data_IF_113928930013
#
_entry.id   IF_113928930013
#
_cell.length_a   1.000
_cell.length_b   1.000
_cell.length_c   1.000
_cell.angle_alpha   90.00
_cell.angle_beta   90.00
_cell.angle_gamma   90.00
#
_symmetry.space_group_name_H-M   'P 1'
#
loop_
_entity.id
_entity.type
_entity.pdbx_description
1 polymer ?
2 non-polymer ?
3 water ?
#
# COMPACT_ATOMS: atom_id res chain seq x y z
N UNK A 11 9.87 -11.56 -19.90
CA UNK A 11 9.84 -10.13 -19.59
C UNK A 11 10.33 -9.33 -20.79
N UNK A 12 9.59 -8.28 -21.16
CA UNK A 12 9.99 -7.48 -22.31
C UNK A 12 11.32 -6.79 -22.03
N UNK A 13 12.28 -6.98 -22.93
CA UNK A 13 13.58 -6.33 -22.85
C UNK A 13 13.53 -5.07 -23.70
N UNK A 14 13.81 -3.91 -23.10
CA UNK A 14 13.69 -2.62 -23.75
C UNK A 14 15.11 -2.12 -24.06
N UNK A 15 15.32 -1.62 -25.28
CA UNK A 15 16.64 -1.07 -25.60
C UNK A 15 16.84 0.27 -24.89
N UNK A 16 18.04 0.54 -24.35
CA UNK A 16 18.27 1.83 -23.68
C UNK A 16 17.99 3.06 -24.52
N UNK A 17 18.09 2.97 -25.86
CA UNK A 17 17.82 4.13 -26.71
C UNK A 17 16.36 4.52 -26.68
N UNK A 18 15.50 3.66 -26.17
CA UNK A 18 14.07 3.94 -26.10
C UNK A 18 13.68 4.65 -24.81
N UNK A 19 14.60 4.80 -23.86
CA UNK A 19 14.32 5.30 -22.52
C UNK A 19 15.00 6.64 -22.34
N UNK A 20 14.24 7.64 -21.93
CA UNK A 20 14.79 8.96 -21.58
C UNK A 20 14.44 9.26 -20.13
N UNK A 21 15.42 9.23 -19.25
CA UNK A 21 15.22 9.63 -17.86
C UNK A 21 15.19 11.15 -17.79
N UNK A 22 14.14 11.69 -17.19
CA UNK A 22 13.93 13.14 -17.18
C UNK A 22 14.07 13.81 -15.83
N UNK A 23 13.68 13.15 -14.73
CA UNK A 23 13.70 13.80 -13.42
C UNK A 23 13.79 12.73 -12.35
N UNK A 24 14.66 12.95 -11.38
CA UNK A 24 14.70 12.06 -10.24
C UNK A 24 13.46 12.30 -9.38
N UNK A 25 12.74 11.22 -9.06
CA UNK A 25 11.57 11.30 -8.20
C UNK A 25 11.74 10.51 -6.91
N UNK A 26 12.76 9.68 -6.83
CA UNK A 26 13.10 8.95 -5.63
C UNK A 26 14.52 8.48 -5.76
N UNK A 27 15.16 8.22 -4.63
CA UNK A 27 16.56 7.87 -4.70
C UNK A 27 16.92 6.99 -3.51
N UNK A 28 17.97 6.21 -3.70
CA UNK A 28 18.52 5.36 -2.67
C UNK A 28 20.01 5.23 -2.90
N UNK A 29 20.68 4.53 -2.04
CA UNK A 29 22.08 4.38 -2.25
C UNK A 29 22.50 3.60 -3.50
N UNK A 30 21.67 2.68 -4.02
CA UNK A 30 22.10 1.79 -5.10
C UNK A 30 21.38 2.05 -6.42
N UNK A 31 20.58 3.10 -6.50
CA UNK A 31 19.95 3.51 -7.73
C UNK A 31 18.96 4.62 -7.43
N UNK A 32 18.27 5.06 -8.47
CA UNK A 32 17.25 6.09 -8.32
C UNK A 32 15.99 5.65 -9.03
N UNK A 33 14.89 6.33 -8.71
CA UNK A 33 13.65 6.23 -9.46
C UNK A 33 13.48 7.53 -10.21
N UNK A 34 13.16 7.43 -11.49
CA UNK A 34 13.01 8.59 -12.35
C UNK A 34 11.62 8.61 -12.97
N UNK A 35 11.13 9.82 -13.27
CA UNK A 35 10.11 9.96 -14.29
C UNK A 35 10.83 10.11 -15.62
N UNK A 36 10.28 9.49 -16.64
CA UNK A 36 10.87 9.60 -17.95
C UNK A 36 9.88 9.25 -19.03
N UNK A 37 10.41 9.02 -20.24
CA UNK A 37 9.59 8.70 -21.38
C UNK A 37 10.10 7.43 -22.03
N UNK A 38 9.18 6.71 -22.66
CA UNK A 38 9.47 5.44 -23.31
C UNK A 38 8.99 5.50 -24.75
N UNK A 39 9.88 5.31 -25.73
CA UNK A 39 9.56 5.22 -27.16
C UNK A 39 9.32 3.72 -27.37
N UNK A 40 8.20 3.35 -27.90
CA UNK A 40 7.84 1.94 -28.03
C UNK A 40 7.65 1.53 -29.48
N UNK A 42 8.61 3.78 -33.95
CA UNK A 42 8.89 5.01 -34.70
C UNK A 42 7.61 5.81 -34.88
N UNK A 43 6.49 5.11 -34.94
CA UNK A 43 5.22 5.73 -35.29
C UNK A 43 4.46 6.32 -34.13
N UNK A 44 4.50 5.65 -33.00
CA UNK A 44 3.76 6.10 -31.85
C UNK A 44 4.44 7.12 -30.97
N UNK A 45 3.64 7.98 -30.34
CA UNK A 45 4.19 8.97 -29.42
C UNK A 45 4.83 8.27 -28.23
N UNK A 46 5.90 8.86 -27.72
CA UNK A 46 6.49 8.41 -26.47
C UNK A 46 5.44 8.43 -25.36
N UNK A 47 5.65 7.60 -24.34
CA UNK A 47 4.69 7.44 -23.24
C UNK A 47 5.42 7.72 -21.93
N UNK A 48 4.79 8.38 -20.95
CA UNK A 48 5.47 8.59 -19.67
C UNK A 48 5.60 7.28 -18.89
N UNK A 49 6.74 7.12 -18.22
CA UNK A 49 7.03 5.91 -17.46
C UNK A 49 7.78 6.29 -16.20
N UNK A 50 7.79 5.37 -15.24
CA UNK A 50 8.74 5.44 -14.14
C UNK A 50 9.85 4.43 -14.41
N UNK A 51 11.05 4.79 -14.01
CA UNK A 51 12.27 4.03 -14.33
C UNK A 51 13.07 3.90 -13.04
N UNK A 52 13.38 2.66 -12.63
CA UNK A 52 14.23 2.45 -11.46
C UNK A 52 15.53 1.83 -11.96
N UNK A 53 16.66 2.32 -11.45
CA UNK A 53 17.96 1.84 -11.89
C UNK A 53 18.67 1.06 -10.79
N UNK A 54 19.66 0.29 -11.23
CA UNK A 54 20.55 -0.46 -10.35
C UNK A 54 21.98 -0.22 -10.84
N UNK A 55 22.77 0.48 -10.03
CA UNK A 55 24.05 0.98 -10.52
C UNK A 55 25.16 -0.05 -10.37
N UNK A 56 26.25 0.20 -11.11
CA UNK A 56 27.37 -0.71 -11.22
C UNK A 56 27.97 -1.03 -9.86
N UNK A 57 28.47 -2.25 -9.73
CA UNK A 57 28.97 -2.72 -8.46
C UNK A 57 27.96 -3.48 -7.65
N UNK A 58 26.72 -3.58 -8.14
CA UNK A 58 25.69 -4.31 -7.42
C UNK A 58 26.15 -5.74 -7.16
N UNK A 59 25.71 -6.27 -6.03
CA UNK A 59 26.00 -7.63 -5.64
C UNK A 59 25.04 -8.61 -6.31
N UNK A 60 25.36 -9.89 -6.22
CA UNK A 60 24.45 -10.93 -6.70
C UNK A 60 23.09 -10.81 -6.05
N UNK A 61 23.06 -10.69 -4.72
CA UNK A 61 21.79 -10.54 -4.03
C UNK A 61 21.03 -9.30 -4.49
N UNK A 62 21.72 -8.17 -4.68
CA UNK A 62 21.02 -6.99 -5.19
C UNK A 62 20.43 -7.23 -6.56
N UNK A 63 21.16 -7.90 -7.46
CA UNK A 63 20.63 -8.19 -8.77
C UNK A 63 19.42 -9.09 -8.68
N UNK A 64 19.52 -10.15 -7.87
CA UNK A 64 18.40 -11.08 -7.72
C UNK A 64 17.19 -10.37 -7.16
N UNK A 65 17.39 -9.54 -6.15
CA UNK A 65 16.26 -8.81 -5.57
C UNK A 65 15.67 -7.79 -6.53
N UNK A 66 16.53 -7.06 -7.26
CA UNK A 66 16.08 -6.00 -8.17
C UNK A 66 15.27 -6.59 -9.31
N UNK A 67 15.88 -7.52 -10.05
CA UNK A 67 15.16 -8.15 -11.13
C UNK A 67 14.00 -9.02 -10.62
N UNK A 68 14.10 -9.50 -9.38
CA UNK A 68 13.03 -10.29 -8.82
C UNK A 68 11.75 -9.50 -8.68
N UNK A 69 11.85 -8.21 -8.36
CA UNK A 69 10.66 -7.39 -8.28
C UNK A 69 9.99 -7.30 -9.64
N UNK A 70 10.79 -7.09 -10.69
CA UNK A 70 10.25 -7.09 -12.05
C UNK A 70 9.64 -8.43 -12.41
N UNK A 71 10.32 -9.52 -12.05
CA UNK A 71 9.77 -10.84 -12.34
C UNK A 71 8.41 -11.07 -11.71
N UNK A 72 8.25 -10.67 -10.44
CA UNK A 72 6.97 -10.81 -9.76
C UNK A 72 5.92 -9.95 -10.45
N UNK A 73 6.24 -8.69 -10.71
CA UNK A 73 5.28 -7.79 -11.33
C UNK A 73 4.84 -8.28 -12.70
N UNK A 74 5.77 -8.86 -13.46
CA UNK A 74 5.43 -9.41 -14.76
C UNK A 74 4.47 -10.57 -14.71
N UNK A 75 4.30 -11.21 -13.56
CA UNK A 75 3.32 -12.29 -13.47
C UNK A 75 1.91 -11.78 -13.27
N UNK A 76 1.72 -10.48 -13.04
CA UNK A 76 0.43 -9.93 -12.68
C UNK A 76 -0.14 -9.09 -13.82
N UNK A 77 -1.47 -9.17 -13.98
CA UNK A 77 -2.23 -8.34 -14.92
C UNK A 77 -3.53 -7.95 -14.23
N UNK A 78 -3.54 -6.78 -13.60
CA UNK A 78 -4.74 -6.35 -12.91
C UNK A 78 -4.73 -4.84 -12.85
N UNK A 79 -5.89 -4.23 -12.98
CA UNK A 79 -6.09 -2.78 -12.96
C UNK A 79 -5.50 -2.12 -11.73
N UNK A 80 -5.50 -2.80 -10.56
CA UNK A 80 -5.06 -2.23 -9.32
C UNK A 80 -3.70 -2.75 -8.86
N UNK A 81 -2.87 -3.18 -9.81
CA UNK A 81 -1.49 -3.59 -9.57
C UNK A 81 -0.62 -2.89 -10.59
N UNK A 82 0.44 -2.24 -10.12
CA UNK A 82 1.34 -1.50 -11.01
C UNK A 82 1.77 -2.39 -12.17
N UNK A 83 1.66 -1.83 -13.37
CA UNK A 83 1.99 -2.55 -14.61
C UNK A 83 3.46 -2.36 -14.99
N UNK A 84 4.13 -3.46 -15.32
CA UNK A 84 5.49 -3.45 -15.85
C UNK A 84 5.50 -3.23 -17.36
N UNK A 85 6.29 -2.26 -17.82
CA UNK A 85 6.58 -2.09 -19.25
C UNK A 85 7.70 -2.98 -19.72
N UNK A 86 8.75 -3.12 -18.94
CA UNK A 86 9.83 -4.01 -19.29
C UNK A 86 11.07 -3.69 -18.49
N UNK A 87 12.18 -4.30 -18.90
CA UNK A 87 13.44 -4.17 -18.19
C UNK A 87 14.56 -3.90 -19.16
N UNK A 88 15.59 -3.21 -18.69
CA UNK A 88 16.89 -3.23 -19.34
C UNK A 88 17.79 -4.10 -18.48
N UNK A 89 18.15 -5.27 -19.03
CA UNK A 89 19.07 -6.17 -18.35
C UNK A 89 20.30 -6.51 -19.17
N UNK A 90 20.26 -6.31 -20.49
CA UNK A 90 21.39 -6.58 -21.39
C UNK A 90 22.41 -5.45 -21.43
N UNK A 91 22.10 -4.31 -20.83
CA UNK A 91 23.00 -3.17 -20.80
C UNK A 91 23.01 -2.64 -19.37
N UNK A 92 24.04 -1.86 -19.06
CA UNK A 92 24.19 -1.26 -17.72
C UNK A 92 24.07 0.27 -17.79
N UNK A 93 23.43 0.90 -16.79
CA UNK A 93 22.82 0.31 -15.59
C UNK A 93 21.55 -0.44 -15.95
N UNK A 94 21.22 -1.45 -15.15
CA UNK A 94 19.96 -2.13 -15.39
C UNK A 94 18.81 -1.24 -14.94
N UNK A 95 17.66 -1.48 -15.55
CA UNK A 95 16.49 -0.65 -15.26
C UNK A 95 15.24 -1.50 -15.24
N UNK A 96 14.27 -1.05 -14.43
CA UNK A 96 12.91 -1.54 -14.45
C UNK A 96 12.01 -0.38 -14.86
N UNK A 97 11.13 -0.60 -15.83
CA UNK A 97 10.29 0.47 -16.36
C UNK A 97 8.83 0.06 -16.15
N UNK A 98 8.05 0.97 -15.54
CA UNK A 98 6.64 0.71 -15.25
C UNK A 98 5.82 1.86 -15.77
N UNK A 99 4.49 1.69 -15.73
CA UNK A 99 3.62 2.84 -15.93
C UNK A 99 3.96 3.93 -14.93
N UNK A 100 3.65 5.16 -15.29
CA UNK A 100 3.90 6.30 -14.44
C UNK A 100 2.61 6.74 -13.73
N UNK A 101 2.64 6.76 -12.41
CA UNK A 101 1.48 7.13 -11.59
C UNK A 101 1.64 8.60 -11.22
N UNK A 102 0.80 9.44 -11.83
CA UNK A 102 1.01 10.89 -11.80
C UNK A 102 0.89 11.53 -10.42
N UNK A 103 0.13 10.92 -9.50
CA UNK A 103 -0.11 11.49 -8.21
C UNK A 103 0.77 10.89 -7.13
N UNK A 104 1.64 9.93 -7.49
CA UNK A 104 2.60 9.45 -6.50
C UNK A 104 2.01 8.58 -5.41
N UNK A 105 2.71 8.54 -4.28
CA UNK A 105 2.34 7.65 -3.19
C UNK A 105 1.08 8.15 -2.48
N UNK A 106 0.20 7.22 -2.10
CA UNK A 106 -1.08 7.58 -1.54
C UNK A 106 -0.96 8.31 -0.21
N UNK A 107 0.00 7.92 0.63
CA UNK A 107 0.12 8.59 1.94
C UNK A 107 0.37 10.09 1.79
N UNK A 108 1.36 10.43 1.00
CA UNK A 108 1.69 11.82 0.79
C UNK A 108 0.61 12.55 0.02
N UNK A 109 -0.03 11.86 -0.94
CA UNK A 109 -1.12 12.44 -1.70
C UNK A 109 -2.25 12.86 -0.78
N UNK A 110 -2.67 11.98 0.11
CA UNK A 110 -3.76 12.34 0.99
C UNK A 110 -3.40 13.48 1.91
N UNK A 111 -2.18 13.49 2.41
CA UNK A 111 -1.79 14.53 3.35
C UNK A 111 -1.72 15.88 2.66
N UNK A 112 -1.45 15.89 1.37
CA UNK A 112 -1.37 17.11 0.57
C UNK A 112 -2.72 17.53 0.02
N UNK A 113 -3.77 16.74 0.19
CA UNK A 113 -5.10 16.98 -0.37
C UNK A 113 -6.16 16.90 0.72
N UNK A 114 -5.81 17.32 1.93
CA UNK A 114 -6.66 17.07 3.10
C UNK A 114 -8.05 17.63 2.88
N UNK A 115 -9.06 16.79 3.05
CA UNK A 115 -10.43 17.23 2.94
C UNK A 115 -10.93 17.50 1.53
N UNK A 116 -10.20 17.12 0.50
CA UNK A 116 -10.56 17.52 -0.87
C UNK A 116 -11.45 16.53 -1.59
N UNK A 117 -11.72 15.37 -1.02
CA UNK A 117 -12.45 14.34 -1.74
C UNK A 117 -13.77 14.05 -1.06
N UNK A 118 -14.68 13.46 -1.80
CA UNK A 118 -15.91 13.02 -1.17
C UNK A 118 -15.69 11.68 -0.47
N UNK A 119 -16.57 11.36 0.47
CA UNK A 119 -16.54 10.03 1.09
C UNK A 119 -16.60 8.95 0.04
N UNK A 120 -17.46 9.11 -0.98
CA UNK A 120 -17.56 8.10 -2.02
C UNK A 120 -16.24 7.94 -2.76
N UNK A 121 -15.53 9.04 -3.04
CA UNK A 121 -14.22 8.92 -3.65
C UNK A 121 -13.24 8.15 -2.75
N UNK A 122 -13.21 8.47 -1.46
CA UNK A 122 -12.31 7.76 -0.56
C UNK A 122 -12.61 6.26 -0.53
N UNK A 123 -13.90 5.91 -0.41
CA UNK A 123 -14.29 4.50 -0.41
C UNK A 123 -13.95 3.82 -1.73
N UNK A 124 -14.06 4.55 -2.85
CA UNK A 124 -13.64 4.00 -4.13
C UNK A 124 -12.16 3.68 -4.17
N UNK A 125 -11.35 4.50 -3.55
CA UNK A 125 -9.93 4.20 -3.46
C UNK A 125 -9.71 2.90 -2.70
N UNK A 126 -10.41 2.72 -1.59
CA UNK A 126 -10.29 1.49 -0.83
C UNK A 126 -10.76 0.27 -1.61
N UNK A 127 -11.83 0.39 -2.41
CA UNK A 127 -12.27 -0.75 -3.19
C UNK A 127 -11.22 -1.14 -4.23
N UNK A 128 -10.55 -0.16 -4.84
CA UNK A 128 -9.50 -0.51 -5.78
C UNK A 128 -8.35 -1.22 -5.11
N UNK A 129 -7.89 -0.68 -3.98
CA UNK A 129 -6.84 -1.36 -3.23
C UNK A 129 -7.25 -2.79 -2.87
N UNK A 130 -8.47 -2.93 -2.38
CA UNK A 130 -8.96 -4.26 -1.99
C UNK A 130 -9.02 -5.22 -3.18
N UNK A 131 -9.41 -4.71 -4.36
CA UNK A 131 -9.44 -5.58 -5.53
C UNK A 131 -8.03 -6.02 -5.91
N UNK A 132 -7.06 -5.12 -5.85
CA UNK A 132 -5.70 -5.53 -6.13
C UNK A 132 -5.22 -6.55 -5.13
N UNK A 133 -5.55 -6.36 -3.84
CA UNK A 133 -5.14 -7.31 -2.80
C UNK A 133 -5.84 -8.65 -2.95
N UNK A 134 -7.13 -8.66 -3.31
CA UNK A 134 -7.82 -9.92 -3.58
C UNK A 134 -7.08 -10.68 -4.68
N UNK A 135 -6.71 -9.98 -5.74
CA UNK A 135 -5.95 -10.59 -6.84
C UNK A 135 -4.64 -11.18 -6.33
N UNK A 136 -3.87 -10.40 -5.57
CA UNK A 136 -2.60 -10.90 -5.07
C UNK A 136 -2.80 -12.11 -4.16
N UNK A 137 -3.74 -12.03 -3.24
CA UNK A 137 -3.96 -13.15 -2.34
C UNK A 137 -4.36 -14.39 -3.13
N UNK A 138 -5.21 -14.24 -4.12
CA UNK A 138 -5.63 -15.37 -4.96
C UNK A 138 -4.49 -15.95 -5.75
N UNK A 139 -3.53 -15.11 -6.16
CA UNK A 139 -2.30 -15.50 -6.83
C UNK A 139 -1.27 -16.06 -5.87
N UNK A 140 -1.62 -16.23 -4.59
CA UNK A 140 -0.71 -16.75 -3.57
C UNK A 140 0.49 -15.83 -3.36
N UNK A 141 0.26 -14.51 -3.41
CA UNK A 141 1.30 -13.53 -3.14
C UNK A 141 0.93 -12.79 -1.87
N UNK A 142 1.79 -12.91 -0.85
CA UNK A 142 1.63 -12.22 0.44
C UNK A 142 2.49 -10.97 0.40
N UNK A 143 1.89 -9.80 0.59
CA UNK A 143 2.59 -8.55 0.38
C UNK A 143 3.59 -8.24 1.49
N UNK A 144 3.13 -8.33 2.75
CA UNK A 144 3.93 -8.10 3.97
C UNK A 144 4.15 -6.64 4.32
N UNK A 145 3.90 -5.71 3.39
CA UNK A 145 4.15 -4.31 3.65
C UNK A 145 3.04 -3.45 3.09
N UNK A 146 1.79 -3.87 3.23
CA UNK A 146 0.66 -3.11 2.71
C UNK A 146 0.47 -1.89 3.62
N UNK A 147 0.48 -0.70 3.03
CA UNK A 147 0.43 0.58 3.73
C UNK A 147 0.18 1.62 2.65
N UNK A 148 -0.37 2.78 3.02
CA UNK A 148 -0.60 3.80 2.02
C UNK A 148 0.67 4.23 1.32
N UNK A 149 1.82 4.21 2.01
CA UNK A 149 3.06 4.60 1.37
C UNK A 149 3.43 3.68 0.22
N UNK A 150 2.86 2.48 0.14
CA UNK A 150 3.16 1.52 -0.91
C UNK A 150 2.05 1.38 -1.92
N UNK A 151 1.08 2.31 -1.91
CA UNK A 151 0.04 2.43 -2.93
C UNK A 151 0.44 3.64 -3.78
N UNK A 152 0.22 3.55 -5.10
CA UNK A 152 0.43 4.65 -6.01
C UNK A 152 -0.90 5.07 -6.61
N UNK A 153 -1.00 6.35 -7.00
CA UNK A 153 -2.26 6.94 -7.45
C UNK A 153 -2.07 7.61 -8.81
N UNK A 154 -2.96 7.31 -9.76
CA UNK A 154 -2.87 7.94 -11.07
C UNK A 154 -3.87 9.08 -11.23
N UNK A 155 -3.86 9.71 -12.41
CA UNK A 155 -4.70 10.88 -12.69
C UNK A 155 -6.16 10.54 -12.84
N UNK A 156 -6.54 9.26 -12.81
CA UNK A 156 -7.92 8.85 -12.67
C UNK A 156 -8.31 8.51 -11.24
N UNK A 157 -7.46 8.83 -10.26
CA UNK A 157 -7.67 8.48 -8.86
C UNK A 157 -7.58 6.98 -8.60
N UNK A 158 -7.11 6.20 -9.57
CA UNK A 158 -6.99 4.77 -9.37
C UNK A 158 -5.78 4.49 -8.51
N UNK A 159 -6.00 3.67 -7.49
CA UNK A 159 -4.97 3.27 -6.55
C UNK A 159 -4.47 1.87 -6.92
N UNK A 160 -3.16 1.73 -7.01
CA UNK A 160 -2.52 0.48 -7.40
C UNK A 160 -1.50 0.06 -6.38
N UNK A 161 -1.52 -1.23 -6.03
CA UNK A 161 -0.55 -1.76 -5.11
C UNK A 161 0.79 -1.82 -5.78
N UNK A 162 1.82 -1.39 -5.03
CA UNK A 162 3.22 -1.25 -5.42
C UNK A 162 4.08 -2.09 -4.46
N UNK A 163 5.39 -2.12 -4.69
CA UNK A 163 6.40 -2.63 -3.75
C UNK A 163 6.43 -4.12 -3.59
N UNK A 164 7.02 -4.81 -4.56
CA UNK A 164 7.01 -6.26 -4.64
C UNK A 164 8.38 -6.87 -4.46
N UNK A 165 8.42 -8.11 -3.99
CA UNK A 165 9.69 -8.79 -3.82
C UNK A 165 9.69 -9.69 -2.63
N UNK A 166 10.83 -10.32 -2.39
CA UNK A 166 10.98 -11.16 -1.21
C UNK A 166 11.57 -10.35 -0.08
N UNK A 167 12.82 -10.61 0.30
CA UNK A 167 13.38 -9.89 1.44
C UNK A 167 13.49 -8.39 1.21
N UNK A 168 13.54 -7.95 -0.06
CA UNK A 168 13.84 -6.55 -0.31
C UNK A 168 12.75 -5.60 0.19
N UNK A 169 11.51 -6.08 0.28
CA UNK A 169 10.42 -5.17 0.61
C UNK A 169 10.59 -4.60 2.02
N UNK A 170 10.70 -5.48 3.00
CA UNK A 170 10.86 -5.00 4.36
C UNK A 170 12.27 -4.46 4.60
N UNK A 171 13.27 -5.00 3.90
CA UNK A 171 14.62 -4.46 4.06
C UNK A 171 14.70 -3.00 3.64
N UNK A 172 14.02 -2.65 2.55
CA UNK A 172 14.16 -1.33 1.95
C UNK A 172 13.26 -0.28 2.58
N UNK A 173 12.25 -0.68 3.36
CA UNK A 173 11.28 0.28 3.88
C UNK A 173 11.77 0.82 5.22
N UNK A 174 12.05 2.12 5.35
CA UNK A 174 12.55 2.62 6.65
C UNK A 174 11.51 2.57 7.75
N UNK A 175 10.22 2.47 7.38
CA UNK A 175 9.22 2.27 8.43
C UNK A 175 9.34 0.90 9.09
N UNK A 176 9.99 -0.06 8.44
CA UNK A 176 10.14 -1.38 9.02
C UNK A 176 11.37 -1.34 9.92
N UNK A 177 11.16 -1.58 11.21
CA UNK A 177 12.22 -1.43 12.19
C UNK A 177 12.60 -2.77 12.79
N UNK A 178 13.85 -2.84 13.25
CA UNK A 178 14.34 -4.05 13.90
C UNK A 178 13.66 -4.23 15.24
N UNK A 179 13.17 -5.42 15.49
CA UNK A 179 12.44 -5.73 16.71
C UNK A 179 13.37 -6.46 17.68
N UNK A 180 12.89 -6.56 18.92
CA UNK A 180 13.63 -7.29 19.94
C UNK A 180 13.95 -8.71 19.49
N UNK A 181 13.09 -9.32 18.68
CA UNK A 181 13.28 -10.68 18.20
C UNK A 181 14.18 -10.78 16.99
N UNK A 182 14.53 -9.68 16.34
CA UNK A 182 15.47 -9.70 15.23
C UNK A 182 14.88 -9.44 13.87
N UNK A 183 13.56 -9.55 13.72
CA UNK A 183 12.93 -9.26 12.45
C UNK A 183 12.74 -7.76 12.23
N UNK A 184 12.58 -7.38 10.97
CA UNK A 184 12.45 -5.98 10.56
C UNK A 184 11.05 -5.83 9.99
N UNK A 185 10.17 -5.14 10.71
CA UNK A 185 8.76 -5.08 10.30
C UNK A 185 8.20 -3.71 10.62
N UNK A 186 7.19 -3.29 9.85
CA UNK A 186 6.55 -1.97 10.07
C UNK A 186 5.47 -2.13 11.12
N UNK A 187 5.82 -1.92 12.39
CA UNK A 187 5.01 -2.46 13.48
C UNK A 187 3.57 -1.96 13.42
N UNK A 188 3.36 -0.67 13.13
CA UNK A 188 2.00 -0.11 13.21
C UNK A 188 1.08 -0.65 12.15
N UNK A 189 1.61 -1.27 11.09
CA UNK A 189 0.81 -1.82 10.03
C UNK A 189 0.69 -3.35 10.12
N UNK A 190 1.39 -4.00 11.07
CA UNK A 190 1.60 -5.45 10.99
C UNK A 190 0.71 -6.20 11.97
N UNK A 191 0.18 -7.33 11.52
CA UNK A 191 -0.71 -8.10 12.35
C UNK A 191 0.07 -8.70 13.53
N UNK A 192 -0.64 -8.98 14.63
CA UNK A 192 0.04 -9.55 15.81
C UNK A 192 0.80 -10.84 15.57
N UNK A 193 0.27 -11.76 14.77
CA UNK A 193 0.99 -13.02 14.56
C UNK A 193 2.26 -12.81 13.76
N UNK A 194 2.25 -11.80 12.89
CA UNK A 194 3.44 -11.51 12.13
C UNK A 194 4.50 -10.88 13.02
N UNK A 195 4.10 -9.99 13.91
CA UNK A 195 5.01 -9.42 14.91
C UNK A 195 5.54 -10.54 15.82
N UNK A 196 4.62 -11.32 16.39
CA UNK A 196 4.92 -12.27 17.48
C UNK A 196 5.74 -13.45 16.99
N UNK A 197 5.44 -14.02 15.81
CA UNK A 197 6.10 -15.25 15.41
C UNK A 197 6.39 -15.33 13.93
N UNK A 198 6.36 -14.21 13.22
CA UNK A 198 6.84 -14.15 11.85
C UNK A 198 5.89 -14.81 10.87
N UNK A 199 4.61 -14.88 11.23
CA UNK A 199 3.60 -15.53 10.40
C UNK A 199 2.90 -14.52 9.48
N UNK A 200 3.40 -14.43 8.24
CA UNK A 200 2.86 -13.49 7.27
C UNK A 200 2.00 -14.26 6.28
N UNK A 201 0.74 -13.88 6.19
CA UNK A 201 -0.19 -14.53 5.29
C UNK A 201 -1.10 -13.48 4.67
N UNK A 202 -1.98 -13.90 3.77
CA UNK A 202 -2.97 -12.95 3.30
C UNK A 202 -3.83 -12.40 4.42
N UNK A 203 -4.01 -13.14 5.51
CA UNK A 203 -4.79 -12.62 6.62
C UNK A 203 -4.04 -11.57 7.43
N UNK A 204 -2.72 -11.62 7.49
CA UNK A 204 -1.99 -10.49 8.05
C UNK A 204 -2.04 -9.31 7.09
N UNK A 205 -2.07 -9.55 5.79
CA UNK A 205 -2.31 -8.44 4.86
C UNK A 205 -3.67 -7.83 5.07
N UNK A 206 -4.69 -8.60 5.47
CA UNK A 206 -5.99 -8.02 5.76
C UNK A 206 -5.90 -7.07 6.95
N UNK A 207 -5.18 -7.44 8.00
CA UNK A 207 -4.95 -6.52 9.11
C UNK A 207 -4.38 -5.22 8.57
N UNK A 208 -3.33 -5.33 7.77
CA UNK A 208 -2.71 -4.15 7.19
C UNK A 208 -3.70 -3.34 6.39
N UNK A 209 -4.55 -4.01 5.61
CA UNK A 209 -5.56 -3.31 4.86
C UNK A 209 -6.47 -2.49 5.76
N UNK A 210 -6.85 -3.04 6.91
CA UNK A 210 -7.64 -2.23 7.85
C UNK A 210 -6.92 -0.95 8.25
N UNK A 211 -5.62 -1.06 8.50
CA UNK A 211 -4.82 0.15 8.75
C UNK A 211 -4.86 1.10 7.56
N UNK A 212 -4.72 0.58 6.33
CA UNK A 212 -4.83 1.44 5.16
C UNK A 212 -6.20 2.11 5.09
N UNK A 213 -7.28 1.39 5.43
CA UNK A 213 -8.59 2.03 5.46
C UNK A 213 -8.57 3.24 6.39
N UNK A 214 -7.99 3.09 7.57
CA UNK A 214 -7.88 4.18 8.51
C UNK A 214 -7.03 5.31 7.96
N UNK A 215 -5.91 4.98 7.33
CA UNK A 215 -5.11 6.00 6.66
C UNK A 215 -5.91 6.78 5.65
N UNK A 216 -6.66 6.10 4.80
CA UNK A 216 -7.42 6.82 3.77
C UNK A 216 -8.48 7.72 4.39
N UNK A 217 -9.23 7.19 5.33
CA UNK A 217 -10.36 7.95 5.87
C UNK A 217 -9.90 9.11 6.74
N UNK A 218 -8.67 9.13 7.22
CA UNK A 218 -8.10 10.24 7.97
C UNK A 218 -7.21 11.14 7.11
N UNK A 219 -7.17 10.95 5.78
CA UNK A 219 -6.27 11.74 4.94
C UNK A 219 -4.81 11.63 5.38
N UNK A 220 -4.40 10.40 5.73
CA UNK A 220 -3.01 10.13 5.94
C UNK A 220 -2.50 10.41 7.32
N UNK A 221 -3.36 10.32 8.33
CA UNK A 221 -2.85 10.41 9.69
C UNK A 221 -1.91 9.25 9.97
N UNK A 222 -0.97 9.49 10.88
CA UNK A 222 -0.06 8.45 11.28
C UNK A 222 -0.76 7.53 12.26
N UNK A 223 -0.84 6.23 11.99
CA UNK A 223 -1.55 5.31 12.87
C UNK A 223 -0.96 5.36 14.28
N UNK A 224 -1.85 5.43 15.26
CA UNK A 224 -1.51 5.43 16.67
C UNK A 224 -0.77 6.72 17.05
N UNK A 225 -0.70 7.72 16.13
CA UNK A 225 -0.12 9.04 16.47
C UNK A 225 1.26 8.83 17.07
N UNK A 226 1.58 9.44 18.21
CA UNK A 226 2.94 9.43 18.71
C UNK A 226 3.26 8.21 19.56
N UNK A 227 2.35 7.24 19.70
CA UNK A 227 2.69 6.09 20.53
C UNK A 227 3.93 5.42 19.97
N UNK A 228 4.81 4.93 20.86
CA UNK A 228 6.00 4.25 20.38
C UNK A 228 5.62 2.88 19.81
N UNK A 229 6.55 2.24 19.12
CA UNK A 229 6.27 0.90 18.62
C UNK A 229 5.92 -0.08 19.74
N UNK A 230 6.68 -0.05 20.86
CA UNK A 230 6.36 -0.91 21.99
C UNK A 230 4.97 -0.63 22.54
N UNK A 231 4.63 0.65 22.65
CA UNK A 231 3.33 1.02 23.16
C UNK A 231 2.21 0.58 22.22
N UNK A 232 2.43 0.61 20.90
CA UNK A 232 1.42 0.12 19.95
C UNK A 232 1.15 -1.36 20.18
N UNK A 233 2.21 -2.14 20.26
CA UNK A 233 2.02 -3.57 20.51
C UNK A 233 1.30 -3.83 21.83
N UNK A 234 1.65 -3.06 22.87
CA UNK A 234 0.99 -3.24 24.17
C UNK A 234 -0.49 -2.92 24.09
N UNK A 235 -0.84 -1.83 23.41
CA UNK A 235 -2.23 -1.46 23.29
C UNK A 235 -3.00 -2.53 22.54
N UNK A 236 -2.43 -3.04 21.43
CA UNK A 236 -3.11 -4.05 20.61
C UNK A 236 -3.33 -5.33 21.42
N UNK A 237 -2.30 -5.76 22.15
CA UNK A 237 -2.42 -6.97 22.96
C UNK A 237 -3.42 -6.79 24.10
N UNK A 238 -3.56 -5.58 24.64
CA UNK A 238 -4.55 -5.21 25.65
C UNK A 238 -5.97 -5.09 25.09
N UNK A 239 -6.12 -5.17 23.75
CA UNK A 239 -7.42 -5.08 23.11
C UNK A 239 -7.78 -3.72 22.53
N UNK A 240 -6.95 -2.69 22.71
CA UNK A 240 -7.32 -1.39 22.16
C UNK A 240 -7.16 -1.40 20.65
N UNK A 241 -7.93 -0.56 19.98
CA UNK A 241 -7.87 -0.43 18.53
C UNK A 241 -7.95 1.05 18.17
N UNK A 242 -7.52 1.37 16.95
CA UNK A 242 -7.64 2.74 16.48
C UNK A 242 -9.08 3.21 16.59
N UNK A 243 -9.33 4.46 17.02
CA UNK A 243 -10.70 4.97 17.10
C UNK A 243 -11.19 5.39 15.73
N UNK A 244 -12.48 5.66 15.63
CA UNK A 244 -13.01 6.05 14.34
C UNK A 244 -12.46 7.38 13.87
N UNK A 245 -12.13 7.43 12.59
CA UNK A 245 -11.84 8.73 11.98
C UNK A 245 -13.06 9.65 12.09
N UNK A 246 -12.82 10.95 11.97
CA UNK A 246 -13.92 11.90 11.80
C UNK A 246 -14.60 11.65 10.48
N UNK A 247 -15.92 11.83 10.45
CA UNK A 247 -16.68 11.81 9.21
C UNK A 247 -16.67 10.45 8.54
N UNK A 248 -16.52 9.35 9.33
CA UNK A 248 -16.34 8.01 8.77
C UNK A 248 -17.65 7.26 8.73
N UNK A 249 -18.03 6.73 7.58
CA UNK A 249 -19.22 5.88 7.53
C UNK A 249 -19.12 4.75 8.55
N UNK A 250 -20.24 4.50 9.23
CA UNK A 250 -20.27 3.42 10.21
C UNK A 250 -19.87 2.08 9.59
N UNK A 251 -20.36 1.81 8.37
CA UNK A 251 -20.04 0.53 7.76
C UNK A 251 -18.54 0.38 7.53
N UNK A 252 -17.87 1.50 7.20
CA UNK A 252 -16.44 1.48 6.94
C UNK A 252 -15.66 1.24 8.22
N UNK A 253 -16.06 1.89 9.32
CA UNK A 253 -15.38 1.63 10.59
C UNK A 253 -15.62 0.20 11.06
N UNK A 254 -16.84 -0.30 10.91
CA UNK A 254 -17.10 -1.69 11.26
C UNK A 254 -16.18 -2.63 10.48
N UNK A 255 -16.04 -2.38 9.18
CA UNK A 255 -15.18 -3.25 8.38
C UNK A 255 -13.73 -3.18 8.83
N UNK A 256 -13.17 -1.99 9.04
CA UNK A 256 -11.78 -1.91 9.51
C UNK A 256 -11.63 -2.65 10.86
N UNK A 257 -12.61 -2.55 11.76
CA UNK A 257 -12.55 -3.30 13.03
C UNK A 257 -12.49 -4.80 12.81
N UNK A 258 -13.23 -5.30 11.83
CA UNK A 258 -13.18 -6.73 11.57
C UNK A 258 -11.81 -7.16 11.05
N UNK A 259 -11.13 -6.28 10.29
CA UNK A 259 -9.79 -6.58 9.84
C UNK A 259 -8.80 -6.72 10.99
N UNK A 260 -9.09 -6.11 12.15
CA UNK A 260 -8.20 -6.09 13.29
C UNK A 260 -8.58 -7.11 14.36
N UNK A 261 -9.24 -8.20 13.98
CA UNK A 261 -9.45 -9.29 14.92
C UNK A 261 -8.11 -9.91 15.31
N UNK A 262 -7.91 -10.14 16.62
CA UNK A 262 -6.70 -10.83 17.06
C UNK A 262 -6.57 -12.18 16.40
N UNK A 263 -7.68 -12.93 16.39
CA UNK A 263 -7.69 -14.28 15.82
C UNK A 263 -7.73 -14.20 14.31
N UNK A 264 -6.65 -14.62 13.68
CA UNK A 264 -6.51 -14.50 12.23
C UNK A 264 -7.70 -15.06 11.48
N UNK A 265 -8.22 -16.21 11.95
CA UNK A 265 -9.28 -16.89 11.24
C UNK A 265 -10.58 -16.13 11.28
N UNK A 266 -10.73 -15.17 12.20
CA UNK A 266 -11.97 -14.40 12.27
C UNK A 266 -12.00 -13.22 11.31
N UNK A 267 -10.85 -12.85 10.71
CA UNK A 267 -10.81 -11.70 9.82
C UNK A 267 -11.53 -12.01 8.50
N UNK A 268 -12.12 -11.00 7.87
CA UNK A 268 -12.65 -11.20 6.51
C UNK A 268 -11.53 -11.59 5.56
N UNK A 269 -11.90 -12.31 4.49
CA UNK A 269 -10.97 -12.48 3.39
C UNK A 269 -11.09 -11.27 2.46
N UNK A 270 -10.10 -11.08 1.57
CA UNK A 270 -10.22 -9.98 0.64
C UNK A 270 -11.47 -10.08 -0.21
N UNK A 271 -11.92 -11.30 -0.53
CA UNK A 271 -13.16 -11.39 -1.31
C UNK A 271 -14.32 -10.78 -0.56
N UNK A 272 -14.36 -10.97 0.75
CA UNK A 272 -15.45 -10.40 1.53
C UNK A 272 -15.34 -8.88 1.56
N UNK A 273 -14.12 -8.36 1.69
CA UNK A 273 -13.90 -6.92 1.70
C UNK A 273 -14.36 -6.28 0.40
N UNK A 274 -13.93 -6.86 -0.73
CA UNK A 274 -14.33 -6.32 -2.04
C UNK A 274 -15.84 -6.34 -2.17
N UNK A 275 -16.47 -7.45 -1.79
CA UNK A 275 -17.91 -7.55 -1.94
C UNK A 275 -18.62 -6.44 -1.15
N UNK A 276 -18.22 -6.24 0.11
CA UNK A 276 -18.87 -5.23 0.94
C UNK A 276 -18.65 -3.84 0.37
N UNK A 277 -17.41 -3.52 0.01
CA UNK A 277 -17.13 -2.19 -0.54
C UNK A 277 -17.91 -1.96 -1.83
N UNK A 278 -17.97 -2.96 -2.71
CA UNK A 278 -18.77 -2.83 -3.93
C UNK A 278 -20.20 -2.47 -3.61
N UNK A 279 -20.79 -3.21 -2.69
CA UNK A 279 -22.20 -2.98 -2.36
C UNK A 279 -22.42 -1.60 -1.77
N UNK A 280 -21.52 -1.15 -0.89
CA UNK A 280 -21.69 0.19 -0.33
C UNK A 280 -21.60 1.25 -1.42
N UNK A 281 -20.69 1.08 -2.37
CA UNK A 281 -20.56 2.06 -3.42
C UNK A 281 -21.77 2.04 -4.33
N UNK A 282 -22.36 0.88 -4.56
CA UNK A 282 -23.51 0.79 -5.45
C UNK A 282 -24.80 1.37 -4.85
N UNK A 283 -24.84 1.42 -3.52
CA UNK A 283 -25.93 2.05 -2.80
C UNK A 283 -25.32 3.16 -1.95
N UNK A 284 -24.89 4.26 -2.57
CA UNK A 284 -24.01 5.22 -1.88
C UNK A 284 -24.66 5.92 -0.70
N UNK A 285 -26.00 5.95 -0.59
CA UNK A 285 -26.64 6.49 0.61
C UNK A 285 -26.20 5.73 1.86
N UNK A 286 -25.82 4.46 1.70
CA UNK A 286 -25.36 3.64 2.82
C UNK A 286 -24.17 4.26 3.54
N UNK A 287 -23.41 5.11 2.85
CA UNK A 287 -22.23 5.73 3.44
C UNK A 287 -22.57 6.97 4.23
N UNK A 288 -23.81 7.44 4.17
CA UNK A 288 -24.19 8.65 4.90
C UNK A 288 -24.39 8.46 6.40
N UNK A 289 -24.53 7.22 6.82
CA UNK A 289 -24.65 6.94 8.24
C UNK A 289 -23.24 6.87 8.83
N UNK A 290 -22.90 7.76 9.74
CA UNK A 290 -21.53 7.90 10.23
C UNK A 290 -21.37 7.27 11.60
N UNK A 291 -20.20 6.68 11.85
CA UNK A 291 -19.85 6.29 13.21
C UNK A 291 -19.66 7.53 14.06
N UNK A 292 -20.04 7.43 15.34
CA UNK A 292 -19.78 8.50 16.29
C UNK A 292 -18.27 8.72 16.39
N UNK A 293 -17.85 9.97 16.47
CA UNK A 293 -16.46 10.34 16.67
C UNK A 293 -16.25 10.82 18.11
N UNK A 294 -15.20 10.30 18.77
CA UNK A 294 -14.89 10.64 20.16
C UNK A 294 -14.04 11.91 20.18
N UNK A 295 -14.57 13.05 20.60
CA UNK A 295 -13.78 14.27 20.57
C UNK A 295 -12.70 14.24 21.65
N UNK A 296 -11.56 14.85 21.33
CA UNK A 296 -10.49 15.01 22.31
C UNK A 296 -10.58 16.32 23.06
N UNK A 297 -11.30 17.28 22.52
CA UNK A 297 -11.32 18.66 23.00
C UNK A 297 -12.77 19.13 23.05
N UNK A 298 -13.11 19.83 24.12
CA UNK A 298 -14.43 20.42 24.30
C UNK A 298 -14.38 21.90 23.98
N UNK A 299 -15.31 22.37 23.16
CA UNK A 299 -15.52 23.80 22.97
C UNK A 299 -16.92 24.11 23.46
N UNK A 300 -17.00 24.85 24.57
CA UNK A 300 -18.26 25.25 25.19
C UNK A 300 -18.42 26.74 25.00
N UNK A 301 -19.62 27.17 24.59
CA UNK A 301 -19.90 28.59 24.46
C UNK A 301 -21.28 28.85 25.05
N UNK A 302 -21.45 29.89 25.88
CA UNK A 302 -22.75 30.25 26.45
C UNK A 302 -23.76 30.61 25.37
X LIG B 1 4.10 14.82 -8.55
X LIG B 1 4.56 15.71 -7.48
X LIG B 1 3.63 15.61 -6.28
X LIG B 1 3.12 14.28 -6.03
X LIG B 1 3.88 13.27 -6.59
X LIG B 1 3.85 13.31 -8.02
X LIG B 1 5.01 13.08 -8.62
X LIG B 1 6.00 12.44 -8.49
X LIG B 1 6.93 12.87 -9.09
X LIG B 1 5.94 11.09 -8.14
X LIG B 1 5.38 10.13 -8.99
X LIG B 1 6.52 10.70 -6.98
X LIG B 1 6.57 9.36 -6.58
X LIG B 1 7.26 8.96 -5.29
X LIG B 1 7.70 9.87 -4.71
X LIG B 1 8.30 8.29 -5.65
X LIG B 1 6.73 8.41 -4.76
X LIG B 1 6.05 8.42 -7.47
X LIG B 1 5.45 8.78 -8.67
X LIG B 1 4.95 7.88 -9.53
X LIG B 1 5.43 6.63 -9.71
X LIG B 1 6.73 5.85 -8.90
X LIG B 1 4.91 5.81 -10.62
X LIG B 1 5.54 4.60 -10.67
X LIG B 1 6.57 4.42 -9.80
X LIG B 1 7.43 3.32 -9.54
X LIG B 1 8.16 3.36 -8.59
X LIG B 1 7.44 2.25 -10.35
X LIG B 1 8.25 1.13 -10.09
X LIG B 1 9.45 0.93 -10.81
X LIG B 1 9.95 2.06 -11.86
X LIG B 1 10.23 -0.19 -10.57
X LIG B 1 9.77 -1.11 -9.63
X LIG B 1 8.58 -0.95 -8.94
X LIG B 1 7.75 0.18 -9.14
X LIG B 1 6.43 0.33 -8.38
#
# INVERSE_FOLDING_TARGET
>A
GDPNQAVLKFTTEIHPSCVTRQKVIGAGEFGEVYKGMLKTSSGKKEVPVAIKTLKAGYTEKQRVDFLGEAGIMGQFSHHNIIRLEGVISKYKPMMIITEYMENGALDKFLREKDGEFSVLQLVGMLRGIAAGMKYLANMNYVHRDLAARNILVNSNLVCKVSDFGLSRVLEDDPEATYTTSGGKIPIRWTAPEAISYRKFTSASDVWSFGIVMWEVMTYGERPYWELSNHEVMKAINDGFRLPTPMDCPSAIYQLMMQCWQQERARRPKFADIVSILDKLIRAPDSLKTLADFDPRVSIRLPSTSG
>B hetero
1 8ZN CAW CAX NAY CAZ CBA CAV NAU CAT OBB CAS CBC CAR CAM CAN FAP FAQ FAO CAL CAK NAJ CAI SBD NAH CAG CAF CAE OBE NAD CAC CAB CL CBJ CBI CBH CBF CBG
#
